data_IF_481189934940
#
_entry.id   IF_481189934940
#
_cell.length_a   1.000
_cell.length_b   1.000
_cell.length_c   1.000
_cell.angle_alpha   90.00
_cell.angle_beta   90.00
_cell.angle_gamma   90.00
#
_symmetry.space_group_name_H-M   'P 1'
#
loop_
_entity.id
_entity.type
_entity.pdbx_description
1 polymer ?
#
# COMPACT_ATOMS: atom_id res chain seq x y z
N UNK A 1 -29.54 -6.31 56.89
CA UNK A 1 -28.30 -5.72 56.03
C UNK A 1 -28.14 -6.83 54.54
N UNK A 2 -28.74 -5.83 53.69
CA UNK A 2 -28.00 -6.09 52.48
C UNK A 2 -28.31 -5.10 51.34
N UNK A 3 -27.23 -4.00 51.31
CA UNK A 3 -27.41 -2.80 50.67
C UNK A 3 -26.17 -2.58 49.62
N UNK A 4 -25.16 -3.24 49.51
CA UNK A 4 -23.31 -3.29 49.42
C UNK A 4 -23.25 -4.39 47.96
N UNK A 5 -24.34 -4.69 47.53
CA UNK A 5 -24.42 -5.52 46.23
C UNK A 5 -24.69 -5.53 44.91
N UNK A 6 -25.30 -3.77 44.64
CA UNK A 6 -26.18 -3.22 43.97
C UNK A 6 -25.32 -2.13 43.46
N UNK A 7 -24.31 -1.24 43.83
CA UNK A 7 -23.17 -0.50 43.36
C UNK A 7 -22.23 -0.61 42.08
N UNK A 8 -21.38 -2.17 42.62
CA UNK A 8 -20.10 -2.33 41.96
C UNK A 8 -20.14 -2.20 40.16
N UNK A 9 -21.49 -2.73 39.54
CA UNK A 9 -21.64 -3.02 38.29
C UNK A 9 -21.75 -1.49 37.56
N UNK A 10 -22.62 -0.59 38.39
CA UNK A 10 -22.62 0.63 37.58
C UNK A 10 -21.43 1.24 37.84
N UNK A 11 -20.40 1.72 38.87
CA UNK A 11 -19.38 2.06 39.08
C UNK A 11 -18.74 1.93 37.73
N UNK A 12 -18.45 -0.08 37.68
CA UNK A 12 -17.26 -0.37 36.37
C UNK A 12 -18.01 -0.03 34.99
N UNK A 13 -19.42 0.35 34.89
CA UNK A 13 -20.02 0.75 33.61
C UNK A 13 -19.16 2.09 33.37
N UNK A 14 -19.26 3.01 34.10
CA UNK A 14 -19.17 4.40 34.27
C UNK A 14 -17.88 4.77 34.15
N UNK A 15 -17.23 3.91 35.12
CA UNK A 15 -15.25 3.91 34.43
C UNK A 15 -15.22 3.73 33.46
N UNK A 16 -15.39 2.66 32.82
CA UNK A 16 -15.29 1.65 31.78
C UNK A 16 -15.86 3.29 30.13
N UNK A 17 -17.09 3.78 30.91
CA UNK A 17 -17.56 4.59 29.73
C UNK A 17 -16.26 6.21 29.83
N UNK A 18 -15.89 6.42 31.05
CA UNK A 18 -15.45 7.52 31.24
C UNK A 18 -13.83 7.12 30.46
N UNK A 19 -13.51 6.47 30.47
CA UNK A 19 -12.36 5.60 29.81
C UNK A 19 -12.09 5.44 28.42
N UNK A 20 -13.36 4.86 27.81
CA UNK A 20 -13.20 5.11 26.52
C UNK A 20 -13.76 6.60 25.38
N UNK A 21 -14.18 7.77 26.51
CA UNK A 21 -14.23 8.65 26.04
C UNK A 21 -13.20 9.34 26.05
N UNK A 22 -12.10 8.90 27.02
CA UNK A 22 -10.74 9.88 27.00
C UNK A 22 -9.94 9.20 26.08
N UNK A 23 -10.18 7.59 25.85
CA UNK A 23 -9.33 7.14 24.96
C UNK A 23 -9.75 7.94 23.44
N UNK A 24 -11.01 7.63 23.04
CA UNK A 24 -11.25 8.90 21.59
C UNK A 24 -11.02 9.78 21.70
N UNK A 25 -10.96 10.82 22.69
CA UNK A 25 -10.41 12.21 22.35
C UNK A 25 -9.14 12.09 22.09
N UNK A 26 -8.31 11.10 22.73
CA UNK A 26 -6.59 11.06 22.68
C UNK A 26 -6.83 10.99 21.02
N UNK A 27 -7.31 9.82 20.64
CA UNK A 27 -7.11 9.47 19.42
C UNK A 27 -7.14 10.63 18.13
N UNK A 28 -8.42 11.38 18.27
CA UNK A 28 -9.07 12.31 17.54
C UNK A 28 -7.82 13.47 17.51
N UNK A 29 -7.21 13.56 18.29
CA UNK A 29 -6.31 14.68 18.53
C UNK A 29 -5.02 14.26 18.19
N UNK A 30 -4.65 12.84 17.77
CA UNK A 30 -3.30 12.44 17.51
C UNK A 30 -3.80 12.37 16.21
N UNK A 31 -4.70 12.14 15.28
CA UNK A 31 -5.61 12.58 14.33
C UNK A 31 -4.92 13.56 13.28
N UNK A 32 -5.75 14.67 13.89
CA UNK A 32 -5.77 15.88 13.42
C UNK A 32 -4.16 16.30 13.62
N UNK A 33 -3.04 16.17 14.26
CA UNK A 33 -1.83 16.59 14.69
C UNK A 33 -1.17 16.07 13.47
N UNK A 34 -1.94 14.18 12.74
CA UNK A 34 -0.73 13.41 11.97
C UNK A 34 -1.49 14.48 10.75
N UNK A 35 -2.81 14.77 10.66
CA UNK A 35 -3.71 15.37 9.34
C UNK A 35 -2.33 16.86 9.27
N UNK A 36 -2.33 17.62 10.06
CA UNK A 36 -1.94 18.91 10.27
C UNK A 36 0.05 18.75 9.37
N UNK A 37 0.68 17.47 10.30
CA UNK A 37 2.01 17.23 9.47
C UNK A 37 1.88 17.05 7.99
N UNK A 38 0.92 15.86 7.57
CA UNK A 38 0.78 15.20 6.07
C UNK A 38 0.29 16.42 5.47
N UNK A 39 -0.61 17.23 5.23
CA UNK A 39 -0.90 18.57 4.88
C UNK A 39 0.53 19.28 4.09
N UNK A 40 1.34 18.81 4.41
CA UNK A 40 2.48 19.30 4.02
C UNK A 40 3.34 18.37 2.92
N UNK A 41 2.38 17.70 2.40
CA UNK A 41 3.05 16.51 1.70
C UNK A 41 2.49 17.30 0.65
N UNK A 42 3.26 17.04 -0.72
CA UNK A 42 2.96 16.97 -1.93
C UNK A 42 2.11 16.65 -2.50
N UNK A 43 1.07 16.43 -4.01
CA UNK A 43 0.13 15.69 -4.64
C UNK A 43 0.57 14.14 -5.14
N UNK A 44 1.77 13.78 -4.50
CA UNK A 44 2.63 12.71 -4.42
C UNK A 44 3.49 12.17 -3.76
N UNK A 45 3.58 10.59 -3.58
CA UNK A 45 4.55 10.15 -2.23
C UNK A 45 5.61 11.13 -2.30
N UNK A 46 5.80 11.92 -1.09
CA UNK A 46 6.60 12.66 -0.31
C UNK A 46 7.59 12.15 0.73
N UNK A 47 8.81 11.74 0.35
CA UNK A 47 9.73 11.38 1.17
C UNK A 47 9.95 12.34 2.11
N UNK A 48 10.00 11.76 3.72
CA UNK A 48 10.06 12.39 4.96
C UNK A 48 11.17 12.69 5.84
N UNK A 49 12.53 12.00 4.72
CA UNK A 49 13.69 12.13 5.38
C UNK A 49 13.68 11.58 6.35
N UNK A 50 12.71 10.70 6.74
CA UNK A 50 13.17 9.50 8.45
C UNK A 50 13.03 8.42 6.73
N UNK A 51 13.94 7.30 7.35
CA UNK A 51 13.79 5.90 6.32
C UNK A 51 12.57 5.44 6.47
N UNK A 52 12.28 4.69 5.14
CA UNK A 52 10.90 4.07 4.94
C UNK A 52 9.90 4.79 4.68
N UNK A 53 9.86 6.03 5.77
CA UNK A 53 8.73 6.33 6.02
C UNK A 53 8.29 7.89 4.81
N UNK A 54 7.00 7.83 3.78
CA UNK A 54 6.75 8.89 2.94
C UNK A 54 5.36 9.13 3.29
N UNK A 55 5.10 10.16 3.37
CA UNK A 55 3.73 10.71 3.18
C UNK A 55 2.88 11.75 2.18
N UNK A 56 1.30 11.10 1.92
CA UNK A 56 0.73 11.71 0.45
C UNK A 56 -0.41 13.04 0.71
N UNK A 57 -0.27 13.75 0.22
CA UNK A 57 -1.13 14.86 -0.12
C UNK A 57 -2.06 14.45 -1.68
N UNK A 58 -3.31 13.60 -1.62
CA UNK A 58 -4.19 13.21 -3.09
C UNK A 58 -5.32 13.90 -3.03
N UNK A 59 -5.34 14.87 -4.44
CA UNK A 59 -6.60 15.23 -4.67
C UNK A 59 -7.67 14.69 -5.82
N UNK A 60 -6.61 13.62 -6.30
CA UNK A 60 -7.10 12.65 -7.99
C UNK A 60 -6.63 11.24 -7.71
N UNK A 61 -7.10 10.74 -8.91
CA UNK A 61 -6.68 9.17 -8.89
C UNK A 61 -5.25 9.20 -9.33
N UNK A 62 -4.75 8.06 -8.06
CA UNK A 62 -3.64 7.74 -8.36
C UNK A 62 -3.11 5.68 -9.30
N UNK A 63 -2.47 6.06 -10.27
CA UNK A 63 -2.72 4.73 -10.52
C UNK A 63 -0.98 4.51 -10.77
N UNK A 64 -0.48 3.16 -9.78
CA UNK A 64 0.67 2.99 -9.63
C UNK A 64 0.92 1.86 -9.11
N UNK A 65 2.21 1.50 -9.02
CA UNK A 65 2.60 0.00 -8.65
C UNK A 65 2.74 0.54 -6.70
N UNK A 66 2.44 -0.41 -6.27
CA UNK A 66 2.54 -0.13 -4.75
C UNK A 66 3.57 -0.95 -4.35
N UNK A 67 4.58 -0.54 -3.94
CA UNK A 67 5.79 -1.33 -3.55
C UNK A 67 5.25 -2.02 -1.68
N UNK A 68 5.94 -2.95 -1.45
CA UNK A 68 5.34 -3.78 0.09
C UNK A 68 5.57 -2.44 0.97
N UNK A 69 4.24 -1.96 1.78
CA UNK A 69 4.53 -1.16 2.84
C UNK A 69 3.19 -1.01 3.57
N UNK A 70 2.71 -0.42 4.58
CA UNK A 70 1.82 -0.34 5.99
C UNK A 70 1.31 0.85 5.20
N UNK A 71 0.64 0.74 5.09
CA UNK A 71 -0.41 2.35 4.38
C UNK A 71 -1.72 2.56 5.32
N UNK A 72 -1.42 3.63 6.22
CA UNK A 72 -2.57 4.47 7.03
C UNK A 72 -3.20 5.89 6.61
N UNK A 73 -4.43 5.49 6.66
CA UNK A 73 -5.02 6.45 5.93
C UNK A 73 -5.78 7.45 7.00
N UNK A 74 -5.35 8.75 6.92
CA UNK A 74 -6.15 9.80 7.95
C UNK A 74 -6.89 10.30 7.76
N UNK A 75 -7.22 10.69 6.27
CA UNK A 75 -8.40 11.84 6.10
C UNK A 75 -9.00 11.35 4.44
N UNK A 76 -9.82 11.77 4.45
CA UNK A 76 -10.64 11.11 3.27
C UNK A 76 -10.52 10.24 2.94
N UNK A 77 -11.06 9.72 1.55
CA UNK A 77 -12.00 8.49 1.15
C UNK A 77 -11.18 8.03 -0.06
N UNK A 78 -10.91 6.73 0.00
CA UNK A 78 -10.22 6.00 -1.51
C UNK A 78 -10.42 5.02 -1.83
N UNK A 79 -10.97 4.49 -2.88
CA UNK A 79 -11.33 2.96 -3.38
C UNK A 79 -9.59 2.99 -4.20
N UNK A 80 -9.70 1.57 -3.86
CA UNK A 80 -8.31 1.18 -4.18
C UNK A 80 -8.89 -0.50 -5.18
N UNK A 81 -8.17 -0.26 -6.70
CA UNK A 81 -8.61 -1.66 -7.35
C UNK A 81 -7.43 -3.01 -7.22
N UNK A 82 -7.11 -3.37 -6.86
CA UNK A 82 -6.26 -4.57 -7.31
C UNK A 82 -6.51 -5.87 -7.78
N UNK A 83 -6.48 -5.91 -8.73
CA UNK A 83 -6.61 -6.88 -9.62
C UNK A 83 -8.40 -6.42 -9.82
N UNK A 84 -8.95 -7.54 -9.19
CA UNK A 84 -10.64 -7.85 -9.13
C UNK A 84 -10.75 -7.27 -7.53
N UNK A 85 -10.18 -7.27 -6.56
CA UNK A 85 -10.62 -6.63 -5.62
C UNK A 85 -10.53 -5.23 -5.64
N UNK A 86 -11.88 -4.60 -4.72
CA UNK A 86 -11.77 -3.38 -4.21
C UNK A 86 -11.77 -3.38 -2.95
N UNK A 87 -10.85 -2.60 -2.68
CA UNK A 87 -10.69 -1.71 -1.33
C UNK A 87 -11.31 -0.51 -0.93
N UNK A 88 -12.11 -0.51 0.04
CA UNK A 88 -12.94 0.67 0.57
C UNK A 88 -12.24 1.38 1.67
N UNK A 89 -11.46 2.89 1.48
CA UNK A 89 -9.85 3.55 2.57
C UNK A 89 -10.85 4.31 3.04
N UNK A 90 -10.87 4.36 4.28
CA UNK A 90 -11.27 5.90 5.41
C UNK A 90 -10.04 6.28 6.40
N UNK A 91 -10.91 7.30 6.77
CA UNK A 91 -10.18 7.27 8.02
C UNK A 91 -9.22 6.23 9.50
N UNK A 92 -8.44 6.46 9.86
CA UNK A 92 -8.15 5.80 10.87
C UNK A 92 -8.21 3.89 10.78
N UNK A 93 -8.28 3.68 9.13
CA UNK A 93 -7.36 2.25 8.77
C UNK A 93 -6.64 2.41 8.21
N UNK A 94 -6.16 1.12 8.03
CA UNK A 94 -4.73 0.67 7.43
C UNK A 94 -5.01 -0.97 6.81
N UNK A 95 -3.70 -1.40 6.03
CA UNK A 95 -3.82 -2.16 5.08
C UNK A 95 -2.30 -2.51 4.97
N UNK A 96 -1.55 -3.41 4.51
CA UNK A 96 -0.84 -3.84 4.28
C UNK A 96 -0.68 -4.25 2.45
N UNK A 97 0.30 -4.13 2.16
CA UNK A 97 0.93 -4.55 0.93
C UNK A 97 1.85 -5.64 0.49
N UNK A 98 1.62 -6.66 0.56
CA UNK A 98 2.48 -7.98 0.79
C UNK A 98 3.76 -7.71 -0.58
N UNK A 99 3.35 -7.26 -0.99
CA UNK A 99 4.31 -7.44 -2.53
C UNK A 99 4.26 -6.08 -3.63
N UNK A 100 5.32 -6.17 -4.33
CA UNK A 100 4.72 -4.79 -5.48
C UNK A 100 3.44 -5.03 -6.06
N UNK A 101 2.64 -4.51 -5.98
CA UNK A 101 1.31 -4.94 -7.15
C UNK A 101 0.81 -3.24 -7.99
N UNK A 102 0.54 -3.39 -9.24
CA UNK A 102 0.24 -2.43 -9.65
C UNK A 102 -1.40 -2.53 -9.32
N UNK A 103 -1.98 -0.76 -9.00
CA UNK A 103 -3.18 -0.89 -8.43
C UNK A 103 -3.94 0.67 -9.15
N UNK A 104 -5.29 0.88 -9.20
CA UNK A 104 -5.82 1.69 -9.27
C UNK A 104 -6.76 2.48 -8.04
N UNK A 105 -6.05 3.92 -7.64
CA UNK A 105 -6.27 4.25 -6.70
C UNK A 105 -7.81 5.20 -6.88
N UNK A 106 -8.75 5.36 -6.30
CA UNK A 106 -9.97 6.87 -7.12
C UNK A 106 -10.23 7.32 -5.71
N UNK A 107 -9.97 8.69 -5.12
CA UNK A 107 -9.99 9.76 -4.43
C UNK A 107 -11.86 10.48 -4.87
N UNK A 108 -12.59 9.86 -3.58
CA UNK A 108 -13.65 10.34 -3.94
C UNK A 108 -13.84 11.72 -3.67
N UNK A 109 -13.99 12.54 -4.44
CA UNK A 109 -14.42 13.81 -4.83
C UNK A 109 -15.87 14.28 -3.71
N UNK A 110 -16.48 13.51 -3.95
CA UNK A 110 -17.96 13.83 -3.43
C UNK A 110 -18.50 14.26 -1.74
N UNK A 111 -17.20 13.69 -0.89
CA UNK A 111 -17.26 14.42 0.67
C UNK A 111 -16.47 15.27 1.31
N UNK A 112 -17.16 16.35 1.70
CA UNK A 112 -17.20 17.46 2.61
C UNK A 112 -15.55 16.63 3.47
N UNK A 113 -14.50 17.05 2.85
CA UNK A 113 -13.55 16.86 3.83
C UNK A 113 -11.93 17.00 3.84
N UNK A 114 -12.17 17.67 2.84
CA UNK A 114 -10.69 18.02 1.88
C UNK A 114 -10.22 17.02 1.48
N UNK A 115 -8.72 16.80 1.14
CA UNK A 115 -8.26 16.20 0.34
C UNK A 115 -7.44 14.51 0.64
N UNK A 116 -7.40 13.31 0.01
CA UNK A 116 -7.09 12.64 0.80
C UNK A 116 -5.74 12.65 1.21
N UNK A 117 -5.31 12.57 2.91
CA UNK A 117 -4.00 12.27 3.62
C UNK A 117 -3.14 10.95 3.98
N UNK A 118 -2.79 10.31 3.38
CA UNK A 118 -1.97 9.21 4.16
C UNK A 118 -0.95 9.19 4.41
N UNK A 119 0.35 8.28 4.75
CA UNK A 119 1.50 7.71 5.54
C UNK A 119 1.63 6.45 5.09
N UNK A 120 3.04 6.32 4.47
CA UNK A 120 3.23 4.88 4.60
C UNK A 120 4.51 5.04 5.18
N UNK A 121 4.64 3.25 5.50
CA UNK A 121 5.75 2.90 6.20
C UNK A 121 6.71 1.55 5.12
N UNK A 122 7.29 1.89 4.40
CA UNK A 122 7.73 0.27 3.28
C UNK A 122 8.35 -0.86 4.47
N UNK A 123 8.04 -1.85 4.04
CA UNK A 123 8.32 -2.73 4.70
C UNK A 123 9.49 -3.45 4.21
N UNK A 124 10.60 -3.36 5.84
CA UNK A 124 11.94 -4.04 5.41
C UNK A 124 11.66 -5.34 6.27
N UNK A 125 11.74 -6.85 5.17
CA UNK A 125 11.69 -8.22 5.75
C UNK A 125 12.76 -8.70 6.69
N UNK A 126 13.87 -7.69 6.79
CA UNK A 126 14.97 -8.08 7.98
C UNK A 126 14.68 -7.47 8.51
N UNK A 127 13.68 -6.27 9.20
CA UNK A 127 13.55 -5.51 10.33
C UNK A 127 12.31 -6.75 11.11
N UNK A 128 11.73 -6.96 9.72
CA UNK A 128 10.47 -7.90 10.10
C UNK A 128 11.15 -9.23 11.05
N UNK A 129 11.49 -9.93 10.38
CA UNK A 129 12.68 -10.90 10.70
C UNK A 129 13.22 -11.01 12.35
N UNK A 130 13.55 -9.95 12.38
CA UNK A 130 14.51 -9.74 13.31
C UNK A 130 13.06 -9.25 14.90
N UNK A 131 11.99 -8.92 14.42
CA UNK A 131 10.91 -8.65 15.28
C UNK A 131 10.20 -9.65 15.76
N UNK A 132 10.68 -11.01 15.02
CA UNK A 132 9.75 -12.59 14.99
C UNK A 132 10.77 -13.28 15.61
N UNK A 133 12.00 -13.05 15.52
CA UNK A 133 13.15 -13.54 16.68
C UNK A 133 12.59 -13.76 18.28
N UNK A 134 11.95 -15.02 18.65
CA UNK A 134 11.88 -14.48 20.55
C UNK A 134 10.14 -14.58 20.30
N UNK A 135 9.68 -14.63 18.85
CA UNK A 135 7.88 -14.41 19.21
C UNK A 135 7.22 -15.51 18.15
N UNK A 136 8.02 -16.38 18.33
CA UNK A 136 7.86 -18.07 18.20
C UNK A 136 6.59 -18.75 18.27
N UNK A 137 5.45 -17.75 17.83
CA UNK A 137 3.70 -18.42 18.64
C UNK A 137 2.63 -18.38 17.68
N UNK A 138 3.14 -18.94 16.39
CA UNK A 138 1.80 -19.40 15.35
C UNK A 138 2.21 -20.24 14.48
N UNK A 139 1.77 -21.54 14.50
CA UNK A 139 1.58 -22.27 13.37
C UNK A 139 1.65 -21.74 11.89
N UNK A 140 2.04 -21.37 10.60
CA UNK A 140 2.12 -21.01 9.45
C UNK A 140 0.83 -21.51 8.70
N UNK A 141 -0.43 -20.10 9.01
CA UNK A 141 -1.07 -20.35 7.54
C UNK A 141 -0.64 -20.58 6.44
N UNK A 142 -0.95 -21.32 5.40
CA UNK A 142 -0.45 -22.09 4.01
C UNK A 142 -0.74 -20.50 2.99
N UNK A 143 -1.87 -19.84 3.64
CA UNK A 143 -2.39 -19.01 2.43
C UNK A 143 -2.28 -17.34 3.12
N UNK A 144 -1.67 -16.56 2.20
CA UNK A 144 -1.91 -15.26 2.56
C UNK A 144 -3.32 -14.52 1.67
N UNK A 145 -4.04 -14.68 2.18
CA UNK A 145 -5.84 -14.43 1.74
C UNK A 145 -5.98 -12.66 1.34
N UNK A 146 -5.55 -12.33 0.23
CA UNK A 146 -6.10 -10.66 -0.27
C UNK A 146 -5.93 -9.97 0.28
N UNK A 147 -5.77 -8.76 0.04
CA UNK A 147 -5.83 -7.85 0.67
C UNK A 147 -7.20 -7.45 1.42
N UNK A 148 -6.52 -6.83 2.64
CA UNK A 148 -8.06 -6.61 3.46
C UNK A 148 -7.68 -4.71 4.54
N UNK A 149 -9.20 -4.03 4.62
CA UNK A 149 -8.59 -3.18 5.45
C UNK A 149 -8.83 -2.91 6.94
N UNK A 150 -8.32 -2.98 7.50
CA UNK A 150 -8.38 -2.94 9.39
C UNK A 150 -8.37 -1.51 9.83
N UNK A 151 -8.99 -1.37 11.30
CA UNK A 151 -8.79 -0.14 12.12
C UNK A 151 -7.76 0.07 12.77
N UNK A 152 -7.35 1.21 12.35
CA UNK A 152 -6.00 1.42 13.46
C UNK A 152 -6.23 1.61 14.77
N UNK A 153 -5.55 1.14 15.85
CA UNK A 153 -6.33 1.46 17.01
C UNK A 153 -5.11 2.62 17.21
N UNK A 154 -5.62 2.74 18.67
CA UNK A 154 -5.25 3.71 19.31
C UNK A 154 -3.41 4.33 19.21
N UNK A 155 -3.14 3.29 19.57
CA UNK A 155 -1.40 2.82 20.04
C UNK A 155 -0.76 3.05 18.92
N UNK A 156 -1.32 2.83 17.75
CA UNK A 156 -0.59 2.37 16.55
C UNK A 156 -0.76 3.90 15.54
N UNK A 157 -2.06 4.60 16.11
CA UNK A 157 -1.95 5.72 15.52
C UNK A 157 -1.03 6.93 16.29
N UNK A 158 -0.77 6.71 17.48
CA UNK A 158 0.15 7.55 18.62
C UNK A 158 1.92 7.07 18.40
N UNK A 159 2.22 5.70 17.74
CA UNK A 159 2.94 5.21 16.69
C UNK A 159 3.53 6.28 16.17
N UNK A 160 2.50 5.86 15.20
CA UNK A 160 2.68 6.71 13.66
C UNK A 160 2.99 8.13 14.42
N UNK A 161 1.99 9.06 15.09
CA UNK A 161 2.06 10.39 15.53
C UNK A 161 3.76 10.28 15.81
N UNK A 162 4.37 9.71 16.46
CA UNK A 162 5.57 9.88 17.50
C UNK A 162 6.48 9.57 16.15
N UNK A 163 6.52 9.24 15.45
CA UNK A 163 7.17 8.88 14.07
C UNK A 163 7.60 9.74 13.04
N UNK A 164 6.23 10.44 13.07
CA UNK A 164 6.00 11.52 11.91
C UNK A 164 6.56 12.39 12.63
N UNK A 165 6.28 13.00 14.14
CA UNK A 165 7.01 14.31 14.64
C UNK A 165 8.45 14.10 14.37
N UNK A 166 9.26 12.95 14.21
CA UNK A 166 11.06 13.66 13.78
C UNK A 166 11.23 13.81 12.64
N UNK A 167 10.02 14.39 11.77
CA UNK A 167 10.36 14.97 10.43
C UNK A 167 10.88 16.65 10.90
N UNK A 168 10.21 17.34 12.31
CA UNK A 168 11.20 18.24 12.24
C UNK A 168 11.99 17.95 13.96
N UNK A 169 12.61 16.57 13.43
CA UNK A 169 13.38 16.58 14.72
C UNK A 169 14.40 16.04 13.92
N UNK A 170 15.22 16.10 13.02
CA UNK A 170 16.56 15.78 12.10
C UNK A 170 17.56 14.72 12.56
N UNK A 171 18.18 15.34 13.77
CA UNK A 171 19.06 14.67 14.48
C UNK A 171 18.58 13.62 15.87
N UNK A 172 16.89 13.28 15.68
CA UNK A 172 16.68 12.20 16.42
C UNK A 172 16.61 11.17 15.73
N UNK A 173 16.29 11.14 14.27
CA UNK A 173 15.82 10.24 13.46
C UNK A 173 16.78 9.13 13.29
N UNK A 174 18.11 9.06 13.29
CA UNK A 174 18.79 7.99 13.63
C UNK A 174 18.50 6.69 14.44
N UNK A 175 18.44 7.71 15.59
CA UNK A 175 18.42 6.93 16.93
C UNK A 175 16.81 6.40 17.34
N UNK A 176 15.78 7.12 17.03
CA UNK A 176 14.51 7.24 17.23
C UNK A 176 13.22 6.33 16.17
N UNK A 177 13.88 6.21 15.27
CA UNK A 177 12.68 6.21 14.04
C UNK A 177 13.27 4.62 13.90
N UNK A 178 14.26 3.84 14.21
CA UNK A 178 14.05 2.16 14.07
C UNK A 178 13.51 1.78 15.19
N UNK A 179 13.50 2.58 16.53
CA UNK A 179 12.47 1.94 17.51
C UNK A 179 11.48 1.95 17.76
N UNK A 180 10.70 3.44 16.58
CA UNK A 180 9.28 3.20 16.75
C UNK A 180 8.96 2.50 15.61
N UNK A 181 9.67 2.41 14.78
CA UNK A 181 9.04 1.42 13.48
C UNK A 181 9.19 0.00 13.98
N UNK A 182 9.83 -0.29 14.96
CA UNK A 182 9.49 -2.06 15.38
C UNK A 182 8.27 -1.71 16.43
N UNK A 183 7.90 -0.79 17.09
CA UNK A 183 6.59 -0.29 17.56
C UNK A 183 5.74 -0.81 16.79
N UNK A 184 5.59 0.11 15.69
CA UNK A 184 4.44 0.01 14.59
C UNK A 184 4.32 -0.77 14.41
N UNK A 185 5.49 -1.88 14.29
CA UNK A 185 5.47 -3.33 13.27
C UNK A 185 4.66 -4.27 14.13
N UNK A 186 5.58 -4.38 15.46
CA UNK A 186 4.54 -5.02 16.57
C UNK A 186 3.57 -4.98 16.69
N UNK A 187 2.62 -3.60 16.56
CA UNK A 187 1.32 -4.00 17.08
C UNK A 187 0.30 -3.87 15.89
N UNK A 188 0.89 -4.02 14.91
CA UNK A 188 0.68 -4.60 13.60
C UNK A 188 0.55 -5.96 13.77
N UNK A 189 1.53 -6.71 13.79
CA UNK A 189 2.12 -7.91 14.29
C UNK A 189 0.35 -9.01 15.12
N UNK A 190 0.37 -7.98 16.18
CA UNK A 190 -0.83 -8.57 17.04
C UNK A 190 -2.23 -7.89 16.70
N UNK A 191 -2.78 -7.32 15.87
CA UNK A 191 -3.54 -7.12 14.89
C UNK A 191 -3.89 -8.09 14.06
N UNK A 192 -5.10 -7.95 13.27
CA UNK A 192 -5.61 -8.76 11.91
C UNK A 192 -4.69 -9.33 11.37
N UNK A 193 -4.04 -8.14 10.65
CA UNK A 193 -3.06 -8.67 9.52
C UNK A 193 -1.60 -9.05 9.50
N UNK A 194 -1.54 -9.35 11.13
CA UNK A 194 -0.21 -10.08 11.50
C UNK A 194 -0.04 -10.96 11.10
N UNK A 195 0.40 -12.08 10.43
CA UNK A 195 -0.04 -13.45 9.31
C UNK A 195 0.75 -12.77 8.40
N UNK A 196 0.18 -11.54 7.96
CA UNK A 196 0.83 -10.96 6.64
C UNK A 196 2.09 -10.84 6.83
N UNK A 197 2.60 -9.78 7.63
CA UNK A 197 3.81 -9.29 7.97
C UNK A 197 4.71 -10.67 8.67
N UNK A 198 4.38 -11.69 9.23
CA UNK A 198 4.76 -12.67 9.25
C UNK A 198 5.32 -13.59 7.91
N UNK A 199 4.32 -13.55 7.01
CA UNK A 199 4.92 -14.39 6.00
C UNK A 199 5.85 -12.87 4.81
N UNK A 200 5.88 -12.04 5.47
CA UNK A 200 6.41 -10.66 4.57
C UNK A 200 7.97 -11.38 5.30
N UNK A 201 8.38 -11.11 6.55
CA UNK A 201 9.47 -11.91 7.53
C UNK A 201 10.17 -13.46 6.75
N UNK A 202 9.04 -14.01 6.50
CA UNK A 202 10.42 -15.42 6.06
C UNK A 202 10.56 -15.84 4.69
N UNK A 203 12.24 -15.96 4.60
CA UNK A 203 12.58 -16.27 3.55
C UNK A 203 12.29 -17.48 2.71
N UNK A 204 11.79 -18.38 3.16
CA UNK A 204 11.18 -19.17 2.61
C UNK A 204 9.15 -19.50 2.21
N UNK A 205 9.03 -18.00 2.48
CA UNK A 205 7.59 -18.13 2.55
C UNK A 205 7.01 -18.49 1.15
N UNK A 206 5.66 -18.78 1.25
CA UNK A 206 5.12 -18.48 -0.58
C UNK A 206 4.99 -17.51 -1.18
N UNK A 207 5.26 -16.79 0.35
CA UNK A 207 5.08 -14.95 -0.43
C UNK A 207 6.30 -14.99 -0.93
N UNK A 208 7.32 -15.01 -0.54
CA UNK A 208 8.79 -14.48 -0.90
C UNK A 208 8.91 -15.33 -2.12
N UNK A 209 8.83 -16.63 -2.45
CA UNK A 209 8.63 -17.18 -3.54
C UNK A 209 7.84 -16.31 -4.73
N UNK A 210 6.62 -16.11 -4.70
CA UNK A 210 5.69 -15.16 -5.54
C UNK A 210 6.51 -13.63 -5.80
N UNK A 211 7.48 -13.15 -4.56
CA UNK A 211 7.82 -11.87 -4.69
C UNK A 211 9.00 -12.35 -5.86
N UNK A 212 9.75 -13.02 -6.00
CA UNK A 212 10.90 -13.37 -6.94
C UNK A 212 10.27 -13.83 -8.10
N UNK A 213 8.97 -14.24 -8.41
CA UNK A 213 8.38 -14.27 -9.74
C UNK A 213 8.17 -12.75 -10.27
N UNK A 214 7.55 -11.99 -9.54
CA UNK A 214 6.90 -10.41 -9.29
C UNK A 214 8.41 -9.66 -10.01
N UNK A 215 9.01 -9.97 -9.36
CA UNK A 215 10.68 -9.10 -9.63
C UNK A 215 10.68 -9.47 -11.11
N UNK A 216 10.77 -10.78 -11.35
CA UNK A 216 11.39 -11.39 -12.81
C UNK A 216 10.21 -10.60 -13.81
N UNK A 217 8.86 -10.81 -13.58
CA UNK A 217 8.06 -10.23 -14.54
C UNK A 217 8.59 -8.26 -14.20
N UNK A 218 8.34 -7.80 -13.53
CA UNK A 218 9.12 -6.66 -13.13
C UNK A 218 10.14 -6.19 -14.51
N UNK A 219 11.21 -6.87 -14.36
CA UNK A 219 12.17 -6.83 -15.58
C UNK A 219 11.81 -6.96 -16.70
N UNK A 220 11.28 -8.09 -16.87
CA UNK A 220 10.97 -8.67 -18.04
C UNK A 220 9.60 -8.17 -18.49
N UNK A 221 8.95 -7.39 -18.59
CA UNK A 221 7.31 -6.93 -18.68
C UNK A 221 7.39 -6.62 -20.01
N UNK A 222 8.32 -6.38 -20.92
CA UNK A 222 7.93 -6.21 -22.25
C UNK A 222 7.89 -7.49 -23.05
N UNK A 223 8.49 -8.34 -22.25
CA UNK A 223 9.23 -9.58 -23.03
C UNK A 223 7.86 -10.50 -22.88
N UNK A 224 7.11 -11.39 -24.27
CA UNK A 224 6.41 -12.60 -23.61
C UNK A 224 7.33 -13.56 -22.75
N UNK A 225 6.48 -14.17 -21.92
CA UNK A 225 6.71 -15.42 -21.14
C UNK A 225 5.53 -16.33 -20.99
N UNK A 226 6.22 -17.79 -20.69
CA UNK A 226 5.69 -18.80 -20.13
C UNK A 226 5.52 -19.01 -19.00
N UNK A 227 4.29 -19.36 -18.05
CA UNK A 227 4.01 -19.38 -16.63
C UNK A 227 5.31 -20.63 -16.19
N UNK A 228 5.30 -21.62 -17.10
CA UNK A 228 5.86 -22.86 -16.29
C UNK A 228 7.27 -22.70 -15.75
N UNK A 229 8.09 -21.53 -16.38
CA UNK A 229 9.29 -21.59 -16.04
C UNK A 229 9.94 -20.60 -14.88
N UNK A 230 8.49 -19.68 -14.77
CA UNK A 230 8.06 -18.90 -13.36
C UNK A 230 7.69 -19.83 -12.45
N UNK A 231 6.78 -20.88 -12.62
CA UNK A 231 6.40 -21.85 -11.55
C UNK A 231 7.39 -22.32 -10.91
N UNK A 232 8.72 -23.16 -11.76
CA UNK A 232 9.68 -23.45 -11.86
C UNK A 232 10.45 -23.10 -11.12
N UNK A 233 11.16 -21.63 -11.22
CA UNK A 233 11.71 -20.83 -10.66
C UNK A 233 11.14 -20.91 -9.14
N UNK A 234 10.30 -20.81 -8.86
CA UNK A 234 9.33 -20.78 -7.73
C UNK A 234 8.89 -21.95 -6.56
N UNK A 235 9.58 -23.21 -7.47
CA UNK A 235 9.32 -24.36 -6.69
C UNK A 235 8.33 -24.64 -6.35
N UNK A 236 7.19 -24.13 -7.51
CA UNK A 236 5.40 -24.80 -7.30
C UNK A 236 5.45 -25.79 -8.72
N UNK A 237 4.82 -25.96 -8.75
CA UNK A 237 3.54 -26.72 -10.01
C UNK A 237 2.82 -25.47 -10.33
N UNK A 238 2.42 -25.83 -11.81
CA UNK A 238 1.79 -24.22 -12.37
C UNK A 238 0.50 -23.99 -11.54
N UNK A 239 -0.36 -24.91 -11.21
CA UNK A 239 -1.35 -24.88 -10.18
C UNK A 239 -1.52 -24.33 -9.18
N UNK A 240 -0.09 -24.79 -8.27
CA UNK A 240 0.25 -24.21 -7.46
C UNK A 240 0.56 -22.23 -7.16
N UNK A 241 1.35 -22.60 -8.20
CA UNK A 241 1.76 -20.62 -8.87
C UNK A 241 0.90 -20.07 -8.85
N UNK A 242 -0.39 -20.19 -9.43
CA UNK A 242 -1.73 -19.92 -10.05
C UNK A 242 -2.18 -19.25 -8.73
N UNK A 243 -2.46 -20.08 -8.03
CA UNK A 243 -3.03 -20.10 -6.72
C UNK A 243 -2.68 -19.19 -5.73
N UNK A 244 -1.40 -18.84 -5.53
CA UNK A 244 -0.77 -18.53 -4.69
C UNK A 244 -0.53 -16.71 -5.18
N UNK A 245 0.20 -16.60 -6.45
CA UNK A 245 0.51 -15.56 -7.62
C UNK A 245 -0.79 -14.80 -7.08
N UNK A 246 -1.95 -15.49 -7.44
CA UNK A 246 -3.73 -14.62 -7.08
C UNK A 246 -4.12 -14.65 -6.14
N UNK A 247 -3.60 -15.22 -4.88
CA UNK A 247 -3.62 -14.79 -3.41
C UNK A 247 -2.79 -13.87 -2.80
N UNK A 248 -1.30 -13.54 -3.64
CA UNK A 248 -0.73 -12.43 -3.14
C UNK A 248 -0.68 -10.82 -3.70
N UNK A 249 -1.29 -11.52 -5.57
CA UNK A 249 -1.01 -9.83 -6.37
C UNK A 249 -3.19 -9.79 -6.75
N UNK A 250 -3.91 -10.49 -6.06
CA UNK A 250 -5.43 -10.12 -6.50
C UNK A 250 -5.51 -10.48 -8.38
N UNK A 251 -4.24 -10.80 -9.07
CA UNK A 251 -4.30 -10.71 -10.32
C UNK A 251 -3.74 -12.16 -11.06
N UNK A 252 -3.78 -13.25 -11.96
CA UNK A 252 -2.82 -13.89 -12.53
C UNK A 252 -1.82 -13.55 -13.20
N UNK A 253 -0.86 -13.84 -13.71
CA UNK A 253 0.57 -13.90 -13.73
C UNK A 253 0.25 -12.98 -15.17
N UNK A 254 -0.29 -13.10 -15.91
CA UNK A 254 -0.33 -12.39 -17.38
C UNK A 254 -1.07 -11.11 -17.43
N UNK A 255 -2.87 -11.22 -16.49
CA UNK A 255 -3.03 -10.30 -15.90
C UNK A 255 -1.86 -8.58 -15.15
N UNK A 256 -0.93 -9.41 -14.21
CA UNK A 256 -0.22 -8.64 -13.68
C UNK A 256 0.55 -7.89 -14.45
N UNK A 257 1.17 -8.71 -16.01
CA UNK A 257 1.59 -8.15 -16.59
C UNK A 257 1.13 -7.12 -17.50
N UNK A 258 -0.09 -7.50 -17.78
CA UNK A 258 -0.94 -6.62 -18.57
C UNK A 258 -1.11 -5.14 -18.05
N UNK A 259 -1.46 -5.62 -16.67
CA UNK A 259 -1.70 -3.96 -16.03
C UNK A 259 -0.43 -3.16 -15.92
N UNK A 260 0.93 -3.76 -15.45
CA UNK A 260 1.79 -3.21 -15.53
C UNK A 260 2.45 -2.56 -16.58
N UNK A 261 2.49 -3.45 -17.71
CA UNK A 261 2.18 -2.62 -19.26
C UNK A 261 1.57 -1.23 -19.37
N UNK A 262 0.75 -1.40 -19.09
CA UNK A 262 -0.47 -0.10 -19.03
C UNK A 262 -0.01 0.75 -18.37
N UNK A 263 0.29 0.52 -17.11
CA UNK A 263 0.71 1.93 -15.89
C UNK A 263 1.78 2.59 -16.45
N UNK A 264 3.09 1.34 -16.87
CA UNK A 264 4.24 2.23 -17.82
C UNK A 264 3.70 3.05 -19.14
N UNK A 265 2.86 2.43 -20.18
CA UNK A 265 2.24 3.00 -20.86
C UNK A 265 1.79 4.33 -20.51
N UNK A 266 0.84 4.30 -20.01
CA UNK A 266 0.13 5.90 -19.39
C UNK A 266 1.02 6.57 -19.31
N UNK A 267 2.32 5.79 -18.18
CA UNK A 267 3.30 7.22 -18.21
C UNK A 267 3.89 7.77 -19.12
N UNK A 268 4.33 7.26 -20.00
CA UNK A 268 4.91 7.40 -21.22
C UNK A 268 4.30 8.19 -22.08
N UNK A 269 3.37 8.27 -21.99
CA UNK A 269 2.20 8.93 -22.97
C UNK A 269 2.09 10.91 -22.34
N UNK A 270 2.21 10.67 -20.65
CA UNK A 270 1.92 11.84 -20.19
C UNK A 270 2.99 12.92 -20.41
N UNK A 271 4.78 11.93 -20.05
CA UNK A 271 5.74 12.68 -20.09
C UNK A 271 6.55 12.65 -21.31
N UNK A 272 6.25 11.58 -22.36
CA UNK A 272 7.07 11.57 -23.48
C UNK A 272 5.82 12.43 -24.46
N UNK A 273 6.93 12.86 -25.50
CA UNK A 273 5.85 13.14 -26.55
C UNK A 273 6.39 12.05 -27.99
N UNK A 274 5.47 11.03 -27.23
CA UNK A 274 5.93 10.05 -28.53
C UNK A 274 4.38 9.81 -29.17
N UNK A 275 4.50 9.29 -29.87
CA UNK A 275 2.72 8.50 -30.86
C UNK A 275 2.34 7.47 -29.92
N UNK A 276 1.22 7.24 -29.60
CA UNK A 276 0.67 5.46 -28.54
C UNK A 276 1.19 4.52 -29.23
N UNK A 277 1.08 4.23 -30.63
CA UNK A 277 1.56 2.97 -31.32
C UNK A 277 2.86 3.00 -31.18
N UNK A 278 3.78 3.73 -31.17
CA UNK A 278 5.02 3.80 -30.79
C UNK A 278 5.38 3.21 -29.18
N UNK A 279 4.45 3.72 -28.52
CA UNK A 279 4.36 3.46 -26.95
C UNK A 279 4.47 1.93 -26.69
N UNK A 280 2.85 1.95 -27.42
CA UNK A 280 2.56 0.23 -27.44
C UNK A 280 3.69 -0.37 -27.17
N UNK A 281 4.41 -0.74 -28.66
CA UNK A 281 5.29 -1.29 -29.14
C UNK A 281 6.08 -1.52 -28.22
N UNK A 282 6.56 -0.12 -27.14
CA UNK A 282 7.67 -0.18 -26.28
C UNK A 282 7.39 -0.66 -24.78
N UNK A 283 6.67 -1.19 -24.45
CA UNK A 283 6.09 -1.61 -23.40
C UNK A 283 5.64 -2.85 -23.73
N UNK A 284 5.77 -3.61 -24.95
CA UNK A 284 5.88 -5.09 -25.22
C UNK A 284 4.45 -5.78 -26.20
N UNK A 285 3.85 -4.13 -26.41
CA UNK A 285 2.15 -5.01 -27.22
C UNK A 285 3.01 -5.11 -28.84
N UNK A 286 2.19 -5.79 -29.05
CA UNK A 286 2.42 -6.84 -30.93
C UNK A 286 1.63 -5.98 -31.65
N UNK A 287 0.72 -5.47 -31.18
CA UNK A 287 -0.44 -4.73 -31.98
C UNK A 287 -0.73 -3.11 -31.14
N UNK A 288 -0.99 -2.23 -31.64
CA UNK A 288 -1.43 -1.15 -31.07
C UNK A 288 -3.26 -0.95 -31.12
N UNK A 289 -3.91 -1.50 -32.24
CA UNK A 289 -5.31 -1.73 -31.18
C UNK A 289 -5.43 -2.63 -30.32
N UNK A 290 -4.96 -3.60 -30.77
CA UNK A 290 -5.00 -4.42 -28.88
C UNK A 290 -4.68 -3.71 -27.77
N UNK A 291 -3.47 -3.00 -27.60
CA UNK A 291 -3.15 -1.71 -26.84
C UNK A 291 -4.27 -0.89 -26.34
N UNK A 292 -4.84 -0.48 -27.34
CA UNK A 292 -5.93 0.90 -27.60
C UNK A 292 -7.30 0.16 -26.94
N UNK A 293 -7.63 -0.67 -26.99
CA UNK A 293 -8.65 -1.96 -26.45
C UNK A 293 -8.45 -2.25 -25.16
N UNK A 294 -7.37 -2.89 -24.42
CA UNK A 294 -6.56 -3.30 -23.18
C UNK A 294 -6.73 -1.81 -22.02
N UNK A 295 -6.19 -0.25 -23.01
CA UNK A 295 -6.31 0.39 -22.39
C UNK A 295 -7.62 1.54 -22.37
N UNK A 296 -7.82 1.64 -23.28
CA UNK A 296 -9.22 2.01 -22.43
C UNK A 296 -10.54 1.05 -21.86
N UNK A 297 -10.25 0.13 -21.90
CA UNK A 297 -10.94 -1.09 -20.59
C UNK A 297 -10.36 -0.55 -19.20
N UNK A 298 -9.23 -0.10 -19.49
CA UNK A 298 -8.73 0.30 -17.97
C UNK A 298 -9.04 1.27 -17.39
N UNK A 299 -8.52 2.66 -17.89
CA UNK A 299 -8.34 3.90 -18.14
C UNK A 299 -9.96 4.74 -18.03
N UNK A 300 -11.29 3.82 -19.07
CA UNK A 300 -12.23 4.26 -19.44
C UNK A 300 -12.30 5.36 -20.57
N UNK A 301 -11.09 5.67 -21.62
CA UNK A 301 -10.92 6.13 -22.47
C UNK A 301 -9.59 5.57 -23.05
N UNK A 302 -9.79 5.69 -24.58
CA UNK A 302 -8.86 5.68 -25.44
C UNK A 302 -7.18 6.57 -24.97
N UNK A 303 -6.05 5.83 -25.29
CA UNK A 303 -4.62 6.76 -24.84
C UNK A 303 -4.53 7.96 -25.53
N UNK A 304 -5.07 8.34 -25.98
CA UNK A 304 -4.76 9.85 -26.88
C UNK A 304 -5.58 10.84 -26.15
N UNK A 305 -6.96 10.24 -26.26
CA UNK A 305 -8.38 11.28 -25.02
C UNK A 305 -7.67 11.18 -23.89
N UNK A 306 -7.09 10.26 -23.07
CA UNK A 306 -7.20 10.16 -21.71
C UNK A 306 -5.51 11.28 -21.14
N UNK A 307 -5.07 10.98 -22.23
CA UNK A 307 -3.25 11.87 -21.90
C UNK A 307 -3.98 13.65 -22.59
N UNK A 308 -4.98 13.73 -23.16
CA UNK A 308 -5.44 15.00 -23.55
C UNK A 308 -6.09 16.05 -22.28
N UNK A 309 -6.13 15.22 -21.20
CA UNK A 309 -6.77 15.86 -20.24
C UNK A 309 -5.46 16.14 -19.02
N UNK A 310 -4.21 15.50 -19.56
CA UNK A 310 -3.38 15.92 -18.77
C UNK A 310 -1.96 16.84 -19.25
N UNK A 311 -2.86 17.55 -20.44
CA UNK A 311 -1.70 18.40 -21.02
C UNK A 311 -1.42 19.95 -20.60
N UNK A 312 -2.54 20.11 -19.46
CA UNK A 312 -1.93 21.63 -18.65
C UNK A 312 -0.54 21.61 -17.67
N UNK A 313 -0.06 22.52 -17.40
CA UNK A 313 1.33 22.01 -16.21
C UNK A 313 0.61 21.31 -14.69
N UNK A 314 -0.58 22.27 -14.65
CA UNK A 314 -1.30 21.53 -13.26
C UNK A 314 -1.50 20.27 -12.91
N UNK A 315 -1.96 19.60 -14.26
CA UNK A 315 -2.45 18.17 -14.37
C UNK A 315 -1.71 17.45 -14.45
N UNK A 316 -0.45 17.85 -14.87
CA UNK A 316 1.00 16.61 -15.15
C UNK A 316 1.23 16.79 -13.57
N UNK A 317 0.96 17.78 -12.87
CA UNK A 317 2.01 17.00 -11.48
C UNK A 317 1.21 16.26 -10.26
N UNK A 318 -0.51 16.25 -10.93
CA UNK A 318 -1.19 14.99 -10.63
C UNK A 318 -1.21 13.18 -11.15
N UNK A 319 -0.48 13.43 -12.63
CA UNK A 319 -0.22 12.05 -12.93
C UNK A 319 1.58 11.39 -12.63
N UNK A 320 2.12 12.59 -12.06
CA UNK A 320 3.83 12.09 -12.16
C UNK A 320 3.50 11.42 -10.60
N UNK A 321 3.09 10.24 -10.90
CA UNK A 321 3.60 9.02 -9.54
C UNK A 321 5.53 8.41 -9.89
N UNK A 322 5.88 8.62 -8.78
CA UNK A 322 7.79 7.73 -8.49
C UNK A 322 7.46 6.35 -9.32
N UNK A 323 7.34 6.09 -10.08
CA UNK A 323 8.43 4.57 -9.29
C UNK A 323 9.42 4.68 -9.21
N UNK A 324 9.22 4.10 -7.57
CA UNK A 324 10.68 3.88 -6.66
C UNK A 324 11.20 2.89 -8.05
N UNK A 325 12.22 3.22 -8.58
CA UNK A 325 13.51 2.78 -9.23
C UNK A 325 14.01 1.84 -7.66
N UNK A 326 13.59 0.77 -7.09
CA UNK A 326 14.57 0.14 -6.42
C UNK A 326 15.98 0.46 -6.69
N UNK A 327 16.85 0.84 -5.65
CA UNK A 327 18.04 1.07 -5.84
C UNK A 327 18.94 -0.28 -5.59
N UNK A 328 18.86 -0.73 -7.28
CA UNK A 328 19.78 -1.77 -7.39
C UNK A 328 20.90 -1.66 -7.94
N UNK A 329 21.50 -0.76 -7.83
CA UNK A 329 22.74 -0.79 -7.80
C UNK A 329 24.04 -0.37 -6.89
N UNK A 330 24.24 -1.06 -6.50
CA UNK A 330 25.61 -1.46 -5.80
C UNK A 330 26.03 -2.21 -4.68
#
# INVERSE_FOLDING_TARGET
MPIARAFLPILIIALLGESNGVIVATMDKALEELRAIVMRAGDTWTTTGIPRVEMVRAEACSNQVYAPMLHLVLQGTKELSVGEQVLSLAPATYFIVPADVPAIGQVSAEKPGGPYLAMSLNLDPAVLAAILVGNEGSRPVDVVTGFSVSTATPELIDACLRMMRLIDRPAEVAMLAPMIEREILFRVLQGPQGEVLRHIAREESRLSQVRRAIDWIRTHYTEPFRVEPLAAMTGMSVAAFYRHFKAVTAMTPIQYQKRLRLLKARRLLIFEPRDAAAIAFSVGYESASQFSREYARMYGLPPVRDVARFKTPASRRTAAIPLLESAALT
#
